data_IF_302124833965
#
_entry.id   IF_302124833965
#
_cell.length_a   1.000
_cell.length_b   1.000
_cell.length_c   1.000
_cell.angle_alpha   90.00
_cell.angle_beta   90.00
_cell.angle_gamma   90.00
#
_symmetry.space_group_name_H-M   'P 1'
#
loop_
_entity.id
_entity.type
_entity.pdbx_description
1 polymer ?
#
# COMPACT_ATOMS: atom_id res chain seq x y z
N UNK A 1 1.65 -3.06 21.07
CA UNK A 1 2.65 -1.90 20.63
C UNK A 1 2.16 -0.51 20.73
N UNK A 2 3.73 0.36 21.22
CA UNK A 2 3.25 1.82 21.55
C UNK A 2 3.73 2.68 20.28
N UNK A 3 3.13 2.98 19.34
CA UNK A 3 3.82 4.13 18.68
C UNK A 3 4.31 5.85 19.35
N UNK A 4 5.64 5.68 19.11
CA UNK A 4 6.49 6.67 19.35
C UNK A 4 6.64 7.49 17.82
N UNK A 5 5.81 9.12 18.38
CA UNK A 5 5.48 10.04 17.06
C UNK A 5 6.90 11.32 17.84
N UNK A 6 7.43 11.94 17.14
CA UNK A 6 8.54 12.91 17.55
C UNK A 6 9.31 13.47 16.26
N UNK A 7 8.82 14.99 16.08
CA UNK A 7 10.07 15.25 15.29
C UNK A 7 11.12 15.29 14.39
N UNK A 8 12.14 14.96 16.13
CA UNK A 8 13.44 14.53 15.76
C UNK A 8 13.84 13.40 15.15
N UNK A 9 11.96 12.05 15.03
CA UNK A 9 12.96 11.15 14.48
C UNK A 9 12.82 10.68 13.21
N UNK A 10 12.78 11.89 12.48
CA UNK A 10 12.16 12.35 10.99
C UNK A 10 13.46 12.15 10.34
N UNK A 11 14.04 11.04 9.45
CA UNK A 11 15.23 11.20 8.88
C UNK A 11 15.73 12.78 8.00
N UNK A 12 16.91 12.65 8.11
CA UNK A 12 17.31 13.86 7.47
C UNK A 12 17.50 13.59 6.03
N UNK A 13 18.04 12.46 5.88
CA UNK A 13 17.96 11.88 4.21
C UNK A 13 16.77 10.20 4.41
N UNK A 14 16.65 9.38 3.15
CA UNK A 14 16.78 8.36 3.27
C UNK A 14 17.50 7.82 2.07
N UNK A 15 18.32 6.77 2.44
CA UNK A 15 18.63 6.05 0.86
C UNK A 15 17.74 4.97 0.93
N UNK A 16 17.66 5.06 -0.78
CA UNK A 16 16.44 3.56 -1.25
C UNK A 16 17.65 2.69 -1.98
N UNK A 17 17.87 1.58 -1.27
CA UNK A 17 19.23 0.73 -1.94
C UNK A 17 18.22 -0.90 -1.96
N UNK A 18 18.02 -0.92 -3.50
CA UNK A 18 17.49 -1.99 -3.66
C UNK A 18 18.36 -3.73 -3.34
N UNK A 19 19.34 -3.49 -3.49
CA UNK A 19 20.37 -4.82 -3.10
C UNK A 19 20.17 -5.46 -2.01
N UNK A 20 19.59 -4.16 -0.97
CA UNK A 20 19.63 -4.82 0.91
C UNK A 20 18.56 -5.84 0.56
N UNK A 21 17.42 -5.76 0.03
CA UNK A 21 16.45 -6.10 -0.32
C UNK A 21 15.93 -7.43 -1.26
N UNK A 22 17.05 -8.15 -2.08
CA UNK A 22 16.86 -9.21 -2.75
C UNK A 22 17.15 -10.34 -2.02
N UNK A 23 17.77 -10.47 -0.74
CA UNK A 23 17.31 -11.37 -0.08
C UNK A 23 16.13 -11.42 0.79
N UNK A 24 15.24 -10.87 0.56
CA UNK A 24 13.76 -10.85 1.40
C UNK A 24 12.61 -11.93 1.00
N UNK A 25 12.47 -12.94 1.80
CA UNK A 25 11.54 -13.97 1.15
C UNK A 25 10.39 -13.13 0.05
N UNK A 26 9.90 -14.46 -0.22
CA UNK A 26 8.88 -13.86 -1.73
C UNK A 26 7.45 -13.44 -0.68
N UNK A 27 7.23 -14.29 0.02
CA UNK A 27 5.96 -14.04 1.30
C UNK A 27 6.01 -12.83 2.20
N UNK A 28 7.20 -12.05 2.59
CA UNK A 28 7.34 -11.24 2.94
C UNK A 28 7.35 -9.91 2.19
N UNK A 29 8.05 -10.23 0.96
CA UNK A 29 7.61 -9.16 -0.29
C UNK A 29 6.71 -9.10 -0.29
N UNK A 30 5.26 -10.04 -0.76
CA UNK A 30 4.15 -9.71 -0.98
C UNK A 30 3.45 -8.87 0.39
N UNK A 31 3.54 -9.18 1.58
CA UNK A 31 2.99 -8.58 2.43
C UNK A 31 3.64 -6.99 2.82
N UNK A 32 4.74 -6.84 2.35
CA UNK A 32 5.34 -5.58 3.08
C UNK A 32 4.62 -4.65 1.38
N UNK A 33 5.03 -4.96 0.37
CA UNK A 33 4.49 -4.62 -0.58
C UNK A 33 2.65 -4.08 -0.64
N UNK A 34 2.18 -4.89 0.03
CA UNK A 34 0.65 -4.52 0.12
C UNK A 34 0.42 -3.35 1.24
N UNK A 35 1.49 -3.55 2.14
CA UNK A 35 1.53 -2.36 3.17
C UNK A 35 1.97 -1.43 2.14
N UNK A 36 2.52 -1.39 1.77
CA UNK A 36 2.88 0.03 0.57
C UNK A 36 1.97 0.30 -0.35
N UNK A 37 0.84 -0.62 -0.90
CA UNK A 37 -0.46 -0.20 -1.25
C UNK A 37 -1.57 0.65 -0.29
N UNK A 38 -1.16 -0.27 0.83
CA UNK A 38 -2.17 0.52 1.81
C UNK A 38 -2.04 1.76 2.34
N UNK A 39 -0.54 2.21 2.10
CA UNK A 39 -0.06 3.54 3.14
C UNK A 39 -0.78 4.48 1.49
N UNK A 40 -0.43 4.29 0.64
CA UNK A 40 -0.31 5.08 -0.85
C UNK A 40 -2.06 5.36 -0.82
N UNK A 41 -3.16 3.78 -0.44
CA UNK A 41 -4.77 4.10 -0.46
C UNK A 41 -5.36 4.94 0.12
N UNK A 42 -5.00 4.54 1.74
CA UNK A 42 -5.14 5.31 2.98
C UNK A 42 -5.10 6.81 2.80
N UNK A 43 -3.84 7.14 2.07
CA UNK A 43 -3.32 8.64 1.80
C UNK A 43 -4.16 9.06 1.22
N UNK A 44 -4.93 8.80 -0.15
CA UNK A 44 -5.35 9.13 -1.25
C UNK A 44 -7.01 9.16 -0.30
N UNK A 45 -6.94 8.57 -0.08
CA UNK A 45 -9.01 7.84 0.71
C UNK A 45 -9.09 8.99 1.67
N UNK A 46 -8.19 9.64 2.56
CA UNK A 46 -8.08 10.62 3.60
C UNK A 46 -8.91 11.89 3.51
N UNK A 47 -10.00 11.93 3.89
CA UNK A 47 -10.76 13.50 3.96
C UNK A 47 -10.23 14.78 3.94
N UNK A 48 -8.51 14.53 4.27
CA UNK A 48 -7.88 16.35 4.07
C UNK A 48 -7.61 16.60 2.85
N UNK A 49 -7.76 17.72 2.68
CA UNK A 49 -7.23 18.21 1.20
C UNK A 49 -5.88 18.34 1.18
N UNK A 50 -5.39 17.70 0.28
CA UNK A 50 -3.65 17.52 0.25
C UNK A 50 -3.32 17.40 -1.60
N UNK A 51 -3.20 18.28 -2.47
CA UNK A 51 -3.45 17.57 -3.66
C UNK A 51 -1.95 16.96 -4.17
N UNK A 52 -1.21 17.60 -3.18
CA UNK A 52 0.46 16.97 -3.65
C UNK A 52 0.90 15.40 -3.17
N UNK A 53 -0.05 15.27 -1.69
CA UNK A 53 0.14 13.68 -1.32
C UNK A 53 -1.06 13.37 -2.21
N UNK A 54 -2.31 13.52 -2.45
CA UNK A 54 -2.45 12.58 -3.63
C UNK A 54 -1.99 12.15 -4.91
N UNK A 55 -1.79 12.93 -5.75
CA UNK A 55 -0.83 13.19 -6.72
C UNK A 55 0.61 11.57 -6.71
N UNK A 56 1.27 12.02 -5.07
CA UNK A 56 2.35 10.94 -4.91
C UNK A 56 1.34 9.47 -4.71
N UNK A 57 0.54 9.54 -3.95
CA UNK A 57 -0.42 8.40 -3.32
C UNK A 57 -1.02 7.59 -4.59
N UNK A 58 -1.52 8.50 -5.99
CA UNK A 58 -1.99 7.63 -7.21
C UNK A 58 -0.74 6.95 -7.76
N UNK A 59 0.55 7.78 -7.53
CA UNK A 59 1.42 6.58 -9.22
C UNK A 59 2.40 5.73 -7.55
N UNK A 60 2.29 6.14 -5.95
CA UNK A 60 2.18 5.13 -5.38
C UNK A 60 1.61 3.65 -5.62
N UNK A 61 0.43 4.04 -5.83
CA UNK A 61 -0.48 2.81 -5.88
C UNK A 61 -0.18 2.20 -7.43
N UNK A 62 0.24 3.14 -8.56
CA UNK A 62 0.39 2.35 -10.04
C UNK A 62 1.87 1.63 -9.76
N UNK A 63 2.39 2.36 -9.37
CA UNK A 63 4.21 1.56 -8.95
C UNK A 63 4.34 -0.05 -8.21
N UNK A 64 3.28 0.09 -7.04
CA UNK A 64 2.68 -0.89 -6.71
C UNK A 64 2.27 -2.59 -7.65
N UNK A 65 1.24 -1.72 -8.24
CA UNK A 65 0.34 -2.83 -8.89
C UNK A 65 1.08 -3.15 -10.33
N UNK A 66 2.67 -2.51 -10.49
CA UNK A 66 3.29 -2.85 -11.86
C UNK A 66 4.36 -3.96 -11.10
N UNK A 67 5.08 -3.44 -9.83
CA UNK A 67 5.74 -4.26 -9.70
C UNK A 67 6.08 -5.21 -8.18
N UNK A 68 4.96 -4.99 -8.03
CA UNK A 68 4.98 -6.10 -6.59
C UNK A 68 5.10 -7.08 -7.10
N UNK A 69 4.16 -8.06 -8.38
CA UNK A 69 4.11 -9.16 -8.49
C UNK A 69 5.78 -9.57 -9.37
N UNK A 70 6.37 -8.86 -9.79
CA UNK A 70 7.71 -8.74 -10.00
C UNK A 70 8.54 -9.19 -8.93
N UNK A 71 8.36 -8.29 -8.37
CA UNK A 71 9.55 -8.10 -7.09
C UNK A 71 9.13 -9.50 -6.20
N UNK A 72 7.43 -9.88 -6.53
CA UNK A 72 7.78 -11.25 -4.86
C UNK A 72 8.09 -12.30 -6.62
N UNK A 73 7.68 -12.41 -7.71
CA UNK A 73 8.23 -13.66 -8.44
C UNK A 73 9.91 -13.84 -8.90
N UNK A 74 10.50 -12.70 -8.99
CA UNK A 74 11.84 -13.13 -8.99
C UNK A 74 12.69 -11.60 -7.99
N UNK A 75 12.59 -12.54 -6.67
CA UNK A 75 13.22 -11.82 -5.66
C UNK A 75 14.84 -11.18 -6.45
N UNK A 76 15.33 -11.17 -6.88
CA UNK A 76 16.59 -10.57 -7.62
C UNK A 76 16.65 -9.68 -8.60
N UNK A 77 15.30 -9.34 -9.19
CA UNK A 77 15.28 -8.01 -9.75
C UNK A 77 15.03 -6.58 -9.29
N UNK A 78 16.50 -6.48 -9.30
CA UNK A 78 16.69 -4.82 -8.91
C UNK A 78 15.71 -3.65 -9.76
N UNK A 79 15.28 -4.36 -10.48
CA UNK A 79 14.72 -2.71 -11.11
C UNK A 79 13.22 -2.82 -9.72
N UNK A 80 12.40 -4.15 -10.24
CA UNK A 80 10.91 -4.42 -9.52
C UNK A 80 11.26 -3.81 -7.60
N UNK A 81 12.47 -4.14 -7.16
CA UNK A 81 13.01 -3.94 -5.97
C UNK A 81 12.78 -2.32 -5.50
N UNK A 82 13.62 -1.97 -6.83
CA UNK A 82 14.17 -0.06 -6.47
C UNK A 82 12.94 0.49 -6.41
N UNK A 83 11.70 0.02 -7.46
CA UNK A 83 10.23 0.55 -7.83
C UNK A 83 9.45 0.30 -6.77
N UNK A 84 9.41 -0.87 -5.68
CA UNK A 84 8.75 -0.88 -4.77
C UNK A 84 9.27 -0.19 -3.22
N UNK A 85 10.77 0.33 -3.45
CA UNK A 85 11.39 0.98 -2.34
C UNK A 85 10.81 2.36 -2.48
N UNK A 86 10.70 2.93 -3.80
CA UNK A 86 10.27 4.06 -4.44
C UNK A 86 8.80 4.12 -4.00
N UNK A 87 7.81 3.19 -4.41
CA UNK A 87 6.23 3.70 -3.76
C UNK A 87 6.20 2.75 -2.25
N UNK A 88 7.14 2.61 -1.39
CA UNK A 88 6.90 2.53 0.13
C UNK A 88 7.21 4.11 0.61
N UNK A 89 8.37 4.85 0.08
CA UNK A 89 8.60 5.75 0.27
C UNK A 89 7.81 6.97 -0.54
N UNK A 90 6.93 7.16 -1.42
CA UNK A 90 5.92 7.76 -1.54
C UNK A 90 4.51 7.58 -0.72
N UNK A 91 4.23 6.23 -0.42
CA UNK A 91 3.23 5.98 0.98
C UNK A 91 3.52 7.01 2.13
N UNK A 92 4.76 6.47 2.36
CA UNK A 92 5.41 7.34 3.86
C UNK A 92 4.96 8.87 3.28
N UNK A 93 5.61 9.26 2.91
CA UNK A 93 5.39 10.87 2.30
C UNK A 93 3.99 11.50 2.51
N UNK A 94 3.12 10.74 1.29
CA UNK A 94 1.79 11.01 1.59
C UNK A 94 0.73 10.50 2.39
N UNK A 95 0.89 9.52 3.59
CA UNK A 95 0.14 9.41 4.78
C UNK A 95 0.72 10.29 5.66
N UNK A 96 1.22 11.47 5.70
CA UNK A 96 0.78 12.20 6.08
C UNK A 96 -0.12 13.38 6.16
N UNK A 97 -0.97 12.73 5.37
CA UNK A 97 -2.50 13.40 4.93
C UNK A 97 -3.32 12.42 6.25
N UNK A 98 -2.93 11.46 6.82
CA UNK A 98 -3.57 10.77 7.45
C UNK A 98 -3.25 8.93 6.85
N UNK A 99 -4.03 8.26 7.94
CA UNK A 99 -4.22 6.65 7.80
C UNK A 99 -5.61 6.23 7.78
N UNK A 100 -6.18 5.08 7.52
CA UNK A 100 -7.51 5.02 7.94
C UNK A 100 -7.73 3.32 8.76
N UNK A 101 -8.91 3.04 8.24
CA UNK A 101 -9.52 1.73 8.41
C UNK A 101 -8.53 0.52 9.19
N UNK A 102 -7.94 0.56 7.61
CA UNK A 102 -6.75 -0.40 7.32
C UNK A 102 -5.89 -0.39 8.78
N UNK A 103 -4.73 0.68 8.40
CA UNK A 103 -3.67 0.52 10.11
C UNK A 103 -4.69 0.54 10.96
N UNK A 104 -5.84 1.25 11.89
CA UNK A 104 -5.89 0.94 12.73
C UNK A 104 -6.98 -0.40 13.62
N UNK A 105 -7.51 -1.13 11.96
CA UNK A 105 -7.24 -2.20 12.71
C UNK A 105 -6.53 -3.39 12.44
N UNK A 106 -5.15 -3.05 11.18
CA UNK A 106 -3.91 -4.05 11.95
C UNK A 106 -3.40 -3.48 13.14
N UNK A 107 -3.34 -2.26 13.88
CA UNK A 107 -2.82 -2.16 14.75
C UNK A 107 -3.34 -2.78 15.89
N UNK A 108 -4.54 -2.93 16.11
CA UNK A 108 -5.64 -3.55 16.98
C UNK A 108 -4.92 -5.06 16.93
N UNK A 109 -5.35 -5.22 15.52
CA UNK A 109 -5.16 -7.01 15.93
C UNK A 109 -3.49 -7.70 15.79
N UNK A 110 -2.44 -6.94 14.92
CA UNK A 110 -1.04 -7.15 15.56
C UNK A 110 -0.45 -6.73 16.88
N UNK A 111 -1.31 -6.14 17.78
CA UNK A 111 -0.93 -6.12 18.83
C UNK A 111 -1.74 -7.38 20.25
N UNK A 112 -2.85 -7.84 19.65
CA UNK A 112 -3.43 -8.77 20.36
C UNK A 112 -2.75 -9.97 20.04
N UNK A 113 -2.48 -10.73 18.41
CA UNK A 113 -1.99 -11.59 18.34
C UNK A 113 -0.96 -11.45 17.44
N UNK A 114 0.24 -10.84 17.65
CA UNK A 114 1.51 -10.91 17.51
C UNK A 114 1.13 -10.89 15.75
N UNK A 115 0.04 -10.85 14.82
CA UNK A 115 -0.07 -10.81 13.25
C UNK A 115 1.02 -9.93 12.59
N UNK A 116 1.19 -10.46 11.50
CA UNK A 116 2.42 -9.95 10.34
C UNK A 116 1.67 -8.14 10.14
N UNK A 117 1.83 -7.05 10.26
CA UNK A 117 1.45 -6.02 9.89
C UNK A 117 1.01 -5.42 8.32
N UNK A 118 1.71 -6.03 7.59
CA UNK A 118 1.58 -5.75 5.76
C UNK A 118 0.63 -6.54 5.84
N UNK A 119 0.57 -7.78 6.41
CA UNK A 119 -0.47 -9.03 5.72
C UNK A 119 -1.75 -8.92 6.65
N UNK A 120 -2.27 -8.34 7.61
CA UNK A 120 -2.76 -7.55 7.68
C UNK A 120 -3.93 -6.52 7.46
N UNK A 121 -2.63 -5.62 7.02
CA UNK A 121 -3.29 -4.38 5.79
C UNK A 121 -3.76 -5.50 4.39
N UNK A 122 -2.91 -6.18 3.62
CA UNK A 122 -3.12 -6.79 2.77
C UNK A 122 -5.06 -7.57 3.33
N UNK A 123 -4.61 -7.87 3.77
CA UNK A 123 -6.11 -8.58 4.23
C UNK A 123 -7.33 -8.09 4.15
N UNK A 124 -7.43 -7.85 5.27
CA UNK A 124 -8.49 -6.55 5.89
C UNK A 124 -8.95 -5.21 4.92
N UNK A 125 -7.46 -4.79 3.53
CA UNK A 125 -8.17 -3.80 2.67
C UNK A 125 -9.57 -4.15 1.88
N UNK A 126 -9.77 -5.36 1.38
CA UNK A 126 -10.89 -5.17 0.55
C UNK A 126 -12.30 -4.60 1.33
N UNK A 127 -12.04 -4.86 2.86
CA UNK A 127 -13.77 -5.25 3.61
C UNK A 127 -13.51 -3.98 3.64
N UNK A 128 -12.20 -3.36 4.13
CA UNK A 128 -12.53 -1.58 4.25
C UNK A 128 -12.76 -0.77 3.82
N UNK A 129 -12.16 -0.83 2.18
CA UNK A 129 -12.67 -0.54 0.87
C UNK A 129 -14.37 -0.45 0.50
N UNK A 130 -14.63 -1.77 0.79
CA UNK A 130 -16.23 -2.08 0.58
C UNK A 130 -17.06 -1.14 1.52
N UNK A 131 -16.75 -1.45 3.02
CA UNK A 131 -17.16 -0.48 4.52
C UNK A 131 -17.39 0.90 4.09
N UNK A 132 -16.17 1.53 3.64
CA UNK A 132 -16.14 3.09 2.93
C UNK A 132 -16.69 3.59 1.18
N UNK A 133 -16.76 2.54 1.18
CA UNK A 133 -17.35 2.54 -0.68
C UNK A 133 -18.25 4.26 -1.05
N UNK A 134 -19.27 4.41 0.30
CA UNK A 134 -19.69 5.62 -0.39
C UNK A 134 -18.93 7.27 -0.19
N UNK A 135 -18.11 6.90 0.72
CA UNK A 135 -17.34 8.75 1.03
C UNK A 135 -15.90 8.38 0.10
N UNK A 136 -15.46 7.21 -0.43
CA UNK A 136 -14.46 7.22 -1.45
C UNK A 136 -14.57 7.10 -2.88
N UNK A 137 -15.81 6.18 -3.19
CA UNK A 137 -15.94 6.12 -4.39
C UNK A 137 -15.10 6.97 -6.02
N UNK A 138 -15.72 8.56 -5.87
CA UNK A 138 -14.82 9.08 -6.39
C UNK A 138 -13.59 9.19 -6.95
N UNK A 139 -12.63 9.40 -5.50
CA UNK A 139 -10.99 8.53 -5.56
C UNK A 139 -11.13 7.57 -6.02
N UNK A 140 -11.78 6.50 -5.41
CA UNK A 140 -11.38 5.10 -5.68
C UNK A 140 -11.68 5.00 -7.62
N UNK A 141 -12.44 5.19 -8.27
CA UNK A 141 -12.66 5.68 -9.83
C UNK A 141 -11.90 6.16 -10.48
N UNK A 142 -11.05 7.54 -9.80
CA UNK A 142 -10.26 8.20 -10.46
C UNK A 142 -8.81 7.49 -10.68
N UNK A 143 -8.54 6.50 -9.20
CA UNK A 143 -7.62 5.34 -9.24
C UNK A 143 -7.65 4.79 -10.48
N UNK A 144 -8.60 4.19 -10.18
CA UNK A 144 -8.80 3.08 -11.43
C UNK A 144 -8.52 3.53 -12.90
N UNK A 145 -9.19 4.53 -13.41
CA UNK A 145 -8.50 5.23 -14.44
C UNK A 145 -7.37 5.14 -14.68
N UNK A 146 -6.53 5.90 -13.81
CA UNK A 146 -5.21 6.03 -13.59
C UNK A 146 -4.54 4.87 -13.86
N UNK A 147 -4.82 3.60 -13.51
CA UNK A 147 -4.15 1.91 -13.22
C UNK A 147 -4.74 2.13 -14.82
N UNK A 148 -5.45 2.16 -15.48
CA UNK A 148 -5.74 1.53 -16.59
C UNK A 148 -6.83 0.30 -16.51
N UNK A 149 -7.63 0.30 -15.51
CA UNK A 149 -8.39 -0.98 -15.51
C UNK A 149 -9.14 -1.60 -16.38
N UNK A 150 -9.21 -0.53 -17.79
CA UNK A 150 -10.37 -1.09 -18.43
C UNK A 150 -11.55 -0.46 -18.22
N UNK A 151 -12.19 -0.38 -16.61
CA UNK A 151 -13.27 -0.30 -16.55
C UNK A 151 -13.09 1.15 -15.24
N UNK A 152 -13.25 2.17 -15.12
CA UNK A 152 -13.28 3.82 -14.27
C UNK A 152 -14.07 3.23 -13.45
N UNK A 153 -14.46 1.90 -12.54
CA UNK A 153 -15.46 1.62 -11.65
C UNK A 153 -14.90 1.08 -10.19
N UNK A 154 -15.92 1.59 -9.03
CA UNK A 154 -14.89 1.27 -7.38
C UNK A 154 -14.60 -0.45 -7.62
N UNK A 155 -16.21 -1.13 -8.18
CA UNK A 155 -16.00 -2.28 -8.29
C UNK A 155 -14.96 -3.39 -9.36
N UNK A 156 -14.11 -2.70 -10.61
CA UNK A 156 -13.10 -3.21 -11.24
C UNK A 156 -12.06 -2.60 -10.01
N UNK A 157 -11.87 -1.63 -9.24
CA UNK A 157 -10.29 -1.18 -8.83
C UNK A 157 -10.47 -2.46 -7.70
N UNK A 158 -11.63 -2.58 -7.34
CA UNK A 158 -11.61 -3.87 -5.91
C UNK A 158 -11.28 -5.59 -6.46
N UNK A 159 -12.29 -5.85 -7.61
CA UNK A 159 -11.31 -6.81 -8.23
C UNK A 159 -10.23 -7.00 -8.49
N UNK A 160 -9.37 -5.84 -9.34
CA UNK A 160 -7.70 -6.22 -9.42
C UNK A 160 -7.09 -6.05 -7.51
N UNK A 161 -8.00 -5.45 -6.74
CA UNK A 161 -7.19 -5.85 -5.27
C UNK A 161 -6.79 -7.12 -4.97
N UNK A 162 -8.43 -7.64 -5.03
CA UNK A 162 -8.80 -9.13 -5.04
C UNK A 162 -7.74 -10.34 -5.70
N UNK A 163 -7.60 -9.90 -7.32
CA UNK A 163 -6.76 -10.42 -7.81
C UNK A 163 -4.95 -10.27 -7.74
N UNK A 164 -4.60 -9.14 -7.79
CA UNK A 164 -3.57 -8.93 -6.99
C UNK A 164 -3.04 -9.93 -5.72
N UNK A 165 -4.19 -9.87 -4.63
CA UNK A 165 -3.60 -10.64 -3.18
C UNK A 165 -4.01 -12.29 -3.76
N UNK A 166 -4.53 -12.71 -5.00
CA UNK A 166 -4.78 -13.58 -5.30
C UNK A 166 -3.16 -14.18 -5.97
N UNK A 167 -2.67 -13.32 -6.84
CA UNK A 167 -1.23 -13.79 -7.87
C UNK A 167 -0.24 -13.68 -6.60
N UNK A 168 -0.30 -12.67 -5.57
CA UNK A 168 0.91 -12.30 -3.90
C UNK A 168 0.53 -13.91 -3.21
N UNK A 169 -0.46 -14.70 -3.23
CA UNK A 169 -1.06 -15.81 -2.48
C UNK A 169 -0.99 -15.07 -1.20
N UNK A 170 -2.03 -14.09 -0.72
CA UNK A 170 -2.62 -13.13 0.91
C UNK A 170 -3.58 -14.21 0.73
N UNK A 171 -3.49 -14.66 1.93
CA UNK A 171 -5.07 -15.56 2.36
C UNK A 171 -5.96 -14.38 2.47
N UNK A 172 -7.34 -15.26 2.34
CA UNK A 172 -8.61 -14.37 2.65
C UNK A 172 -8.70 -14.10 3.94
#
# INVERSE_FOLDING_TARGET
KKIIFHPLMLPKAVVLDPELTVGLPAKLTAATGMDALSHNLEALCSPFYHPMAEGIAVEGCRLVGRYLPRATARGDDLEARMQMLVASAMGATAFQKGLGGMHALAHSLGALYDAHHGLLNAILMPYVLKRNQSAIEERICRLARYLDLGDDSFEAFLQWVLDLRRELGIPH
#
